data_IF_139682255903
#
_entry.id   IF_139682255903
#
_cell.length_a   1.000
_cell.length_b   1.000
_cell.length_c   1.000
_cell.angle_alpha   90.00
_cell.angle_beta   90.00
_cell.angle_gamma   90.00
#
_symmetry.space_group_name_H-M   'P 1'
#
loop_
_entity.id
_entity.type
_entity.pdbx_description
1 polymer ?
#
# COMPACT_ATOMS: atom_id res chain seq x y z
N UNK A 1 14.91 9.98 21.14
CA UNK A 1 15.09 10.10 20.18
C UNK A 1 13.95 10.61 19.22
N UNK A 2 13.41 12.01 18.54
CA UNK A 2 12.58 11.39 17.53
C UNK A 2 12.78 11.58 16.42
N UNK A 3 12.04 9.97 15.64
CA UNK A 3 12.01 9.77 14.28
C UNK A 3 11.66 10.94 13.65
N UNK A 4 12.29 11.55 12.68
CA UNK A 4 10.96 12.72 11.89
C UNK A 4 10.19 11.87 11.59
N UNK A 5 9.39 12.78 11.65
CA UNK A 5 8.15 12.62 10.99
C UNK A 5 7.46 12.52 9.37
N UNK A 6 8.81 13.20 8.89
CA UNK A 6 8.61 13.33 7.34
C UNK A 6 9.42 12.26 6.13
N UNK A 7 9.02 10.80 6.43
CA UNK A 7 9.35 9.63 5.88
C UNK A 7 8.51 9.10 4.46
N UNK A 8 6.90 9.72 5.13
CA UNK A 8 5.77 8.90 4.24
C UNK A 8 5.17 10.37 3.67
N UNK A 9 4.80 10.58 2.43
CA UNK A 9 4.45 11.30 1.81
C UNK A 9 2.67 11.48 2.50
N UNK A 10 2.12 12.58 2.67
CA UNK A 10 1.06 12.88 3.52
C UNK A 10 -0.24 12.29 2.94
N UNK A 11 -0.47 10.78 2.96
CA UNK A 11 -1.52 10.49 2.08
C UNK A 11 -2.78 10.43 2.93
N UNK A 12 -4.04 11.01 2.34
CA UNK A 12 -5.24 11.27 2.59
C UNK A 12 -5.99 10.24 2.81
N UNK A 13 -6.08 9.53 4.30
CA UNK A 13 -7.13 9.22 4.86
C UNK A 13 -8.67 9.09 3.63
N UNK A 14 -9.27 8.07 3.11
CA UNK A 14 -10.70 8.26 2.53
C UNK A 14 -10.32 8.41 1.25
N UNK A 15 -9.75 9.05 0.76
CA UNK A 15 -9.18 9.17 -0.56
C UNK A 15 -9.05 8.04 -1.62
N UNK A 16 -8.95 8.11 -3.06
CA UNK A 16 -8.78 7.25 -4.29
C UNK A 16 -7.15 7.22 -4.60
N UNK A 17 -6.71 6.48 -4.18
CA UNK A 17 -5.18 6.11 -4.92
C UNK A 17 -4.73 4.90 -5.86
N UNK A 18 -3.77 5.02 -6.87
CA UNK A 18 -3.68 3.76 -7.60
C UNK A 18 -2.44 3.22 -7.17
N UNK A 19 -3.08 1.85 -6.76
CA UNK A 19 -1.72 1.21 -6.20
C UNK A 19 -1.07 0.64 -7.13
N UNK A 20 0.86 0.75 -7.38
CA UNK A 20 1.43 0.12 -8.47
C UNK A 20 2.25 -0.87 -7.89
N UNK A 21 2.06 -2.39 -8.15
CA UNK A 21 3.14 -3.26 -7.63
C UNK A 21 4.35 -2.69 -8.59
N UNK A 22 5.19 -2.64 -7.36
CA UNK A 22 6.96 -2.47 -7.35
C UNK A 22 7.36 -3.27 -6.90
N UNK A 23 8.74 -4.56 -7.12
CA UNK A 23 10.03 -4.87 -6.70
C UNK A 23 10.04 -4.12 -5.34
N UNK A 24 9.74 -4.75 -3.78
CA UNK A 24 10.21 -4.43 -2.63
C UNK A 24 11.13 -5.52 -2.20
N UNK A 25 12.13 -4.78 -1.55
CA UNK A 25 13.22 -6.20 -0.75
C UNK A 25 12.52 -6.53 0.42
N UNK A 26 11.41 -6.93 0.62
CA UNK A 26 10.62 -7.04 1.92
C UNK A 26 10.44 -8.66 1.91
N UNK A 27 11.39 -9.44 2.72
CA UNK A 27 10.90 -10.73 2.45
C UNK A 27 10.05 -11.25 3.78
N UNK A 28 9.16 -11.84 3.70
CA UNK A 28 8.08 -12.29 4.87
C UNK A 28 9.39 -13.28 5.71
N UNK A 29 9.26 -12.86 7.52
CA UNK A 29 10.32 -13.17 8.20
C UNK A 29 9.79 -15.11 8.43
N UNK A 30 8.48 -15.37 7.94
CA UNK A 30 8.70 -16.69 8.29
C UNK A 30 8.60 -17.52 7.06
N UNK A 31 7.91 -17.79 5.85
CA UNK A 31 7.55 -18.09 4.54
C UNK A 31 8.92 -17.73 3.63
N UNK A 32 10.01 -16.83 3.77
CA UNK A 32 10.97 -16.23 2.86
C UNK A 32 10.75 -15.63 1.73
N UNK A 33 9.56 -15.27 1.41
CA UNK A 33 8.58 -14.97 0.06
C UNK A 33 9.04 -13.51 -0.37
N UNK A 34 9.16 -12.97 -0.88
CA UNK A 34 9.57 -11.78 -1.61
C UNK A 34 8.00 -11.15 -1.55
N UNK A 35 7.26 -9.89 -0.88
CA UNK A 35 6.01 -9.61 -0.89
C UNK A 35 6.02 -8.52 -1.70
N UNK A 36 7.24 -8.11 -2.24
CA UNK A 36 6.94 -6.74 -2.86
C UNK A 36 6.89 -7.50 -4.27
N UNK A 37 7.48 -8.20 -4.61
CA UNK A 37 7.41 -9.28 -6.17
C UNK A 37 6.50 -10.01 -6.39
N UNK A 38 5.30 -10.41 -6.13
CA UNK A 38 4.20 -11.38 -5.83
C UNK A 38 3.64 -11.13 -7.39
N UNK A 39 3.08 -10.05 -7.69
CA UNK A 39 2.22 -9.81 -8.99
C UNK A 39 2.80 -9.09 -9.62
N UNK A 40 3.63 -8.71 -10.15
CA UNK A 40 4.60 -8.41 -11.55
C UNK A 40 3.52 -6.72 -11.57
N UNK A 41 3.63 -6.19 -12.87
CA UNK A 41 3.14 -5.24 -13.31
C UNK A 41 1.46 -5.03 -12.55
N UNK A 42 1.20 -5.22 -12.08
CA UNK A 42 -0.29 -5.56 -11.53
C UNK A 42 -0.67 -3.53 -10.71
N UNK A 43 -1.69 -3.34 -10.99
CA UNK A 43 -2.24 -1.99 -10.56
C UNK A 43 -3.57 -2.06 -10.26
N UNK A 44 -4.27 -1.58 -9.52
CA UNK A 44 -5.42 -1.84 -8.41
C UNK A 44 -5.67 -0.03 -8.22
N UNK A 45 -7.27 0.32 -8.29
CA UNK A 45 -7.30 1.34 -7.86
C UNK A 45 -7.99 1.22 -6.39
N UNK A 46 -7.94 1.66 -5.11
CA UNK A 46 -8.23 1.46 -3.85
C UNK A 46 -8.24 2.68 -2.99
N UNK A 47 -9.05 2.60 -2.22
CA UNK A 47 -9.13 3.84 -1.00
C UNK A 47 -8.53 3.50 0.30
N UNK A 48 -7.41 4.70 0.66
CA UNK A 48 -6.50 4.53 1.94
C UNK A 48 -7.63 4.26 3.22
N UNK A 49 -7.73 3.89 3.87
CA UNK A 49 -8.26 3.62 5.48
C UNK A 49 -7.49 4.31 6.59
N UNK A 50 -6.55 3.53 6.60
CA UNK A 50 -5.41 3.99 7.81
C UNK A 50 -3.75 3.57 7.71
N UNK A 51 -3.13 4.46 8.52
CA UNK A 51 -2.09 3.94 8.35
C UNK A 51 -1.09 2.86 9.22
N UNK A 52 -0.62 1.68 8.91
CA UNK A 52 -0.27 0.79 9.80
C UNK A 52 1.26 0.48 9.60
N UNK A 53 1.82 -0.40 10.66
CA UNK A 53 3.10 -1.07 10.38
C UNK A 53 3.12 -2.37 10.54
N UNK A 54 1.79 -3.10 10.56
CA UNK A 54 1.40 -4.14 9.89
C UNK A 54 1.25 -4.81 8.38
N UNK A 55 1.66 -5.56 7.86
CA UNK A 55 1.04 -6.12 6.60
C UNK A 55 0.36 -7.39 6.92
N UNK A 56 0.12 -7.87 5.84
CA UNK A 56 -0.33 -9.89 6.07
C UNK A 56 0.35 -10.22 4.53
N UNK A 57 1.42 -11.02 5.00
CA UNK A 57 1.63 -12.05 3.83
C UNK A 57 0.69 -12.73 2.86
N UNK A 58 0.63 -12.84 1.76
CA UNK A 58 0.13 -13.31 0.67
C UNK A 58 0.61 -14.45 0.82
N UNK A 59 1.67 -14.99 0.82
CA UNK A 59 1.96 -16.43 0.98
C UNK A 59 1.73 -17.20 2.15
N UNK A 60 2.04 -16.89 2.99
CA UNK A 60 1.47 -17.41 4.25
C UNK A 60 0.29 -17.00 5.35
N UNK A 61 -0.32 -16.11 4.83
CA UNK A 61 -1.80 -15.29 5.50
C UNK A 61 -1.22 -15.13 6.71
N UNK A 62 0.07 -14.99 7.15
CA UNK A 62 0.10 -14.48 8.69
C UNK A 62 0.67 -12.86 8.99
N UNK A 63 0.11 -12.20 9.48
CA UNK A 63 0.36 -10.96 10.10
C UNK A 63 1.46 -10.38 10.28
N UNK A 64 2.12 -9.61 9.71
CA UNK A 64 3.91 -9.08 10.64
C UNK A 64 4.00 -7.32 10.71
N UNK A 65 4.33 -7.00 11.14
CA UNK A 65 4.87 -5.64 11.33
C UNK A 65 6.30 -5.70 10.27
N UNK A 66 5.94 -4.30 9.59
CA UNK A 66 7.21 -3.69 8.77
C UNK A 66 7.88 -2.82 9.39
N UNK A 67 9.38 -2.49 9.00
CA UNK A 67 9.59 -1.62 9.18
C UNK A 67 9.34 -0.12 8.53
N UNK A 68 8.91 -0.24 7.41
CA UNK A 68 8.74 0.69 6.18
C UNK A 68 6.92 1.21 6.94
N UNK A 69 6.49 2.60 6.53
CA UNK A 69 5.35 2.43 6.36
C UNK A 69 4.35 2.07 5.13
N UNK A 70 3.33 1.71 6.07
CA UNK A 70 2.16 0.68 5.14
C UNK A 70 0.77 1.11 5.75
N UNK A 71 -0.04 0.90 4.50
CA UNK A 71 -1.56 1.58 4.58
C UNK A 71 -2.25 0.53 4.37
N UNK A 72 -3.44 0.30 5.16
CA UNK A 72 -4.50 -0.47 4.85
C UNK A 72 -5.54 0.23 4.00
N UNK A 73 -6.26 -0.12 2.79
CA UNK A 73 -6.36 0.16 1.77
C UNK A 73 -7.56 -0.99 1.47
N UNK A 74 -8.68 -0.31 1.05
CA UNK A 74 -9.49 -1.38 0.14
C UNK A 74 -10.04 -1.06 -1.60
N UNK A 75 -9.55 -2.36 -2.02
CA UNK A 75 -9.92 -2.11 -3.73
C UNK A 75 -11.18 -1.73 -3.93
N UNK A 76 -11.22 -1.14 -4.84
CA UNK A 76 -12.59 -0.27 -5.58
C UNK A 76 -13.02 -1.33 -6.37
N UNK A 77 -12.29 -1.91 -7.00
CA UNK A 77 -13.16 -3.43 -7.67
C UNK A 77 -13.99 -4.52 -7.25
N UNK A 78 -13.66 -4.78 -5.76
CA UNK A 78 -13.96 -6.03 -5.15
C UNK A 78 -14.24 -5.95 -3.76
N UNK A 79 -13.78 -4.95 -2.72
CA UNK A 79 -14.15 -4.11 -1.57
C UNK A 79 -13.07 -5.00 -0.60
N UNK A 80 -12.32 -5.90 -1.10
CA UNK A 80 -11.25 -6.32 -0.15
C UNK A 80 -10.22 -5.69 0.21
N UNK A 81 -10.04 -5.95 1.86
CA UNK A 81 -8.98 -5.48 2.43
C UNK A 81 -7.54 -5.68 2.19
N UNK A 82 -6.62 -5.03 1.92
CA UNK A 82 -5.20 -5.47 2.13
C UNK A 82 -4.52 -4.23 2.76
N UNK A 83 -3.02 -4.09 2.67
CA UNK A 83 -2.00 -3.93 3.14
C UNK A 83 -1.00 -3.43 1.99
N UNK A 84 -0.25 -2.34 1.56
CA UNK A 84 0.40 -2.13 0.77
C UNK A 84 1.36 -0.75 0.92
N UNK A 85 2.82 -0.88 1.11
CA UNK A 85 3.90 0.04 0.84
C UNK A 85 3.28 1.54 0.76
N UNK A 86 3.65 2.21 1.39
CA UNK A 86 3.44 3.65 0.72
C UNK A 86 3.89 4.05 -0.62
N UNK A 87 5.13 3.62 -0.50
CA UNK A 87 5.77 3.64 -1.72
C UNK A 87 4.99 3.55 -2.78
N UNK A 88 4.22 2.54 -2.91
CA UNK A 88 3.62 2.05 -4.20
C UNK A 88 2.21 2.84 -4.67
N UNK A 89 1.75 3.79 -3.51
CA UNK A 89 0.39 4.55 -3.93
C UNK A 89 0.91 5.84 -4.95
N UNK A 90 0.25 5.67 -5.69
CA UNK A 90 0.27 7.13 -6.69
C UNK A 90 -1.23 8.07 -6.52
N UNK A 91 -1.01 9.21 -6.21
CA UNK A 91 -2.86 9.95 -6.17
C UNK A 91 -3.03 9.42 -7.54
N UNK A 92 -4.26 9.27 -8.02
CA UNK A 92 -4.99 9.31 -9.12
C UNK A 92 -5.03 10.44 -9.86
N UNK A 93 -4.35 11.04 -10.70
CA UNK A 93 -3.95 12.54 -11.51
C UNK A 93 -5.43 12.96 -11.55
N UNK A 94 -6.15 14.13 -10.73
CA UNK A 94 -6.91 14.79 -10.38
C UNK A 94 -7.59 14.66 -12.17
N UNK A 95 -9.38 14.10 -11.42
CA UNK A 95 -10.62 14.29 -12.38
C UNK A 95 -9.46 15.91 -12.95
N UNK A 96 -9.81 15.90 -14.18
CA UNK A 96 -9.61 17.41 -14.94
C UNK A 96 -10.94 17.61 -14.85
N UNK A 97 -10.95 18.73 -13.82
CA UNK A 97 -12.32 19.28 -13.41
C UNK A 97 -12.18 20.15 -14.74
N UNK A 98 -12.35 19.98 -16.08
CA UNK A 98 -13.20 20.67 -16.82
C UNK A 98 -14.39 19.73 -17.57
N UNK A 99 -15.54 20.92 -16.46
CA UNK A 99 -15.97 21.35 -17.69
C UNK A 99 -17.51 22.25 -16.89
N UNK A 100 -17.21 23.34 -17.65
CA UNK A 100 -17.99 24.08 -17.49
C UNK A 100 -18.80 25.13 -16.33
#
# INVERSE_FOLDING_TARGET
MIIPEDLIPTIEIGKKYLWKSSPIELLCPTCRVNEGNSMGDFTFECIVLSPTKDFICNSCNVKRSSPEGWYNVRALDNGELGSVPYTQLEPLSKEIEEEI
#
